data_IF_874486670027
#
_entry.id   IF_874486670027
#
_cell.length_a   1.000
_cell.length_b   1.000
_cell.length_c   1.000
_cell.angle_alpha   90.00
_cell.angle_beta   90.00
_cell.angle_gamma   90.00
#
_symmetry.space_group_name_H-M   'P 1'
#
loop_
_entity.id
_entity.type
_entity.pdbx_description
1 polymer ?
#
# COMPACT_ATOMS: atom_id res chain seq x y z
N UNK A 1 -25.07 -27.89 -51.24
CA UNK A 1 -24.60 -26.63 -51.46
C UNK A 1 -23.25 -26.11 -50.74
N UNK A 2 -22.28 -25.77 -51.12
CA UNK A 2 -20.70 -25.84 -50.32
C UNK A 2 -20.86 -25.01 -49.42
N UNK A 3 -20.77 -24.48 -47.94
CA UNK A 3 -20.20 -23.38 -47.42
C UNK A 3 -18.83 -22.95 -47.34
N UNK A 4 -18.96 -21.58 -48.30
CA UNK A 4 -17.43 -21.20 -48.40
C UNK A 4 -16.95 -20.64 -47.56
N UNK A 5 -15.80 -20.90 -46.76
CA UNK A 5 -15.19 -20.68 -45.27
C UNK A 5 -15.06 -19.43 -45.49
N UNK A 6 -15.23 -18.49 -44.27
CA UNK A 6 -15.41 -17.18 -44.01
C UNK A 6 -13.93 -16.26 -43.34
N UNK A 7 -12.80 -16.95 -43.83
CA UNK A 7 -11.22 -16.36 -44.04
C UNK A 7 -10.81 -15.75 -45.08
N UNK A 8 -11.64 -14.84 -45.79
CA UNK A 8 -11.14 -14.26 -46.63
C UNK A 8 -10.95 -13.08 -46.06
N UNK A 9 -8.93 -13.11 -46.23
CA UNK A 9 -8.84 -11.59 -45.65
C UNK A 9 -9.21 -10.78 -47.41
N UNK A 10 -9.59 -9.50 -47.01
CA UNK A 10 -10.24 -9.06 -48.12
C UNK A 10 -8.67 -8.86 -48.67
N UNK A 11 -8.44 -8.31 -50.05
CA UNK A 11 -7.66 -8.61 -50.70
C UNK A 11 -7.34 -6.78 -51.18
N UNK A 12 -8.06 -5.96 -50.84
CA UNK A 12 -7.95 -4.57 -50.28
C UNK A 12 -6.83 -4.27 -48.45
N UNK A 13 -7.78 -4.84 -47.53
CA UNK A 13 -7.14 -4.75 -46.46
C UNK A 13 -5.65 -5.61 -46.49
N UNK A 14 -5.41 -6.47 -47.38
CA UNK A 14 -4.28 -7.34 -47.86
C UNK A 14 -3.17 -6.15 -48.53
N UNK A 15 -3.68 -5.33 -49.47
CA UNK A 15 -3.01 -4.61 -50.10
C UNK A 15 -2.54 -3.31 -49.38
N UNK A 16 -3.23 -2.69 -48.77
CA UNK A 16 -2.93 -2.32 -47.40
C UNK A 16 -2.03 -2.31 -46.41
N UNK A 17 -2.31 -3.45 -46.20
CA UNK A 17 -0.71 -4.00 -44.87
C UNK A 17 0.27 -4.16 -45.63
N UNK A 18 0.30 -4.36 -47.31
CA UNK A 18 1.57 -4.68 -47.63
C UNK A 18 2.04 -2.97 -48.03
N UNK A 19 0.84 -2.06 -48.50
CA UNK A 19 1.22 -0.90 -48.82
C UNK A 19 2.02 0.11 -47.89
N UNK A 20 1.59 -0.52 -46.23
CA UNK A 20 2.12 0.05 -45.33
C UNK A 20 3.53 -0.59 -44.67
N UNK A 21 3.71 -1.92 -44.98
CA UNK A 21 4.92 -2.59 -45.07
C UNK A 21 5.89 -1.99 -45.79
N UNK A 22 5.64 -1.30 -47.72
CA UNK A 22 6.42 -1.03 -48.33
C UNK A 22 6.96 0.63 -47.70
N UNK A 23 6.31 1.18 -47.37
CA UNK A 23 6.44 2.38 -46.79
C UNK A 23 7.17 2.67 -45.35
N UNK A 24 7.91 1.51 -45.13
CA UNK A 24 8.85 1.41 -44.07
C UNK A 24 10.09 1.71 -44.86
N UNK A 25 10.82 2.46 -45.02
CA UNK A 25 11.72 2.70 -45.85
C UNK A 25 13.15 1.80 -44.80
N UNK A 26 13.35 0.57 -44.87
CA UNK A 26 14.58 0.13 -44.37
C UNK A 26 15.58 0.74 -44.19
N UNK A 27 16.46 1.86 -43.56
CA UNK A 27 17.40 2.44 -43.46
C UNK A 27 18.92 1.50 -43.76
N UNK A 28 19.77 1.85 -45.03
CA UNK A 28 20.42 0.49 -45.21
C UNK A 28 21.87 0.96 -44.41
N UNK A 29 22.62 0.29 -44.08
CA UNK A 29 24.17 0.40 -43.35
C UNK A 29 24.70 1.68 -43.83
N UNK A 30 24.55 2.68 -43.10
CA UNK A 30 25.50 4.16 -43.54
C UNK A 30 24.62 5.48 -44.04
N UNK A 31 23.35 5.00 -44.48
CA UNK A 31 22.16 6.09 -44.11
C UNK A 31 21.77 7.00 -43.11
N UNK A 32 22.66 7.77 -43.18
CA UNK A 32 22.05 9.01 -42.46
C UNK A 32 20.70 9.32 -41.96
N UNK A 33 20.67 9.26 -40.88
CA UNK A 33 19.46 9.67 -39.93
C UNK A 33 18.88 10.90 -40.32
N UNK A 34 17.53 11.01 -40.55
CA UNK A 34 17.09 12.71 -40.98
C UNK A 34 16.79 13.38 -39.53
N UNK A 35 17.30 14.73 -39.77
CA UNK A 35 17.18 15.54 -38.45
C UNK A 35 16.56 15.46 -37.97
N UNK A 36 14.89 15.33 -38.12
CA UNK A 36 13.31 14.62 -37.12
C UNK A 36 13.88 13.17 -36.63
N UNK A 37 14.71 12.39 -36.87
CA UNK A 37 14.88 11.19 -36.27
C UNK A 37 15.47 11.57 -35.34
N UNK A 38 16.60 12.20 -35.41
CA UNK A 38 17.79 12.59 -34.59
C UNK A 38 17.26 13.29 -33.38
N UNK A 39 16.39 14.31 -33.87
CA UNK A 39 15.80 15.39 -32.30
C UNK A 39 14.37 13.93 -31.80
N UNK A 40 13.65 13.24 -32.33
CA UNK A 40 12.87 12.22 -31.76
C UNK A 40 13.77 11.65 -30.79
N UNK A 41 15.01 11.27 -31.34
CA UNK A 41 16.27 9.92 -30.47
C UNK A 41 16.81 10.70 -29.25
N UNK A 42 17.09 12.06 -29.99
CA UNK A 42 17.44 13.12 -28.44
C UNK A 42 16.62 12.79 -27.08
N UNK A 43 15.29 13.57 -27.77
CA UNK A 43 13.97 13.81 -26.92
C UNK A 43 14.07 12.07 -25.88
N UNK A 44 13.82 11.16 -26.98
CA UNK A 44 13.44 10.05 -26.06
C UNK A 44 15.00 9.35 -25.13
N UNK A 45 15.86 9.55 -25.56
CA UNK A 45 17.17 9.74 -24.75
C UNK A 45 17.41 10.82 -23.24
N UNK A 46 16.73 11.87 -23.33
CA UNK A 46 16.75 12.73 -22.35
C UNK A 46 15.67 12.37 -21.25
N UNK A 47 14.13 11.94 -22.00
CA UNK A 47 13.43 11.74 -20.99
C UNK A 47 13.56 10.18 -20.34
N UNK A 48 14.40 9.13 -20.79
CA UNK A 48 14.79 7.88 -20.36
C UNK A 48 15.74 8.48 -18.84
N UNK A 49 16.86 9.30 -19.13
CA UNK A 49 17.39 9.88 -18.51
C UNK A 49 16.98 10.44 -17.08
N UNK A 50 16.06 11.44 -17.39
CA UNK A 50 15.63 12.26 -16.68
C UNK A 50 14.57 11.02 -15.55
N UNK A 51 14.27 10.07 -16.01
CA UNK A 51 13.25 8.55 -15.57
C UNK A 51 13.83 8.24 -14.93
N UNK A 52 15.41 7.52 -15.01
CA UNK A 52 16.20 6.93 -14.30
C UNK A 52 17.08 7.88 -13.02
N UNK A 53 17.20 8.93 -13.33
CA UNK A 53 17.31 10.13 -12.02
C UNK A 53 16.04 9.72 -11.40
N UNK A 54 15.26 9.94 -11.42
CA UNK A 54 14.01 9.93 -10.53
C UNK A 54 13.89 8.70 -9.56
N UNK A 55 14.01 7.44 -10.53
CA UNK A 55 14.24 6.63 -9.72
C UNK A 55 15.04 6.29 -9.00
N UNK A 56 16.29 7.17 -8.96
CA UNK A 56 17.64 6.64 -8.38
C UNK A 56 17.74 7.80 -7.10
N UNK A 57 16.61 8.29 -7.11
CA UNK A 57 16.47 9.56 -6.02
C UNK A 57 15.53 8.87 -4.67
N UNK A 58 14.52 8.01 -5.46
CA UNK A 58 13.50 7.56 -5.15
C UNK A 58 13.50 6.36 -4.04
N UNK A 59 14.81 5.72 -4.82
CA UNK A 59 15.50 4.75 -4.26
C UNK A 59 16.09 4.78 -2.79
N UNK A 60 17.22 5.96 -3.66
CA UNK A 60 18.02 6.37 -2.11
C UNK A 60 17.33 7.11 -0.94
N UNK A 61 16.41 7.70 -0.85
CA UNK A 61 15.57 8.09 0.14
C UNK A 61 14.59 7.03 0.95
N UNK A 62 14.02 6.12 -0.23
CA UNK A 62 13.60 4.94 0.46
C UNK A 62 14.75 4.26 1.78
N UNK A 63 15.68 4.00 1.11
CA UNK A 63 17.11 3.47 2.14
C UNK A 63 17.01 4.32 3.23
N UNK A 64 17.56 5.67 3.16
CA UNK A 64 17.67 6.89 4.10
C UNK A 64 16.57 6.81 5.14
N UNK A 65 15.48 6.57 4.57
CA UNK A 65 14.03 6.10 5.73
C UNK A 65 14.00 5.15 6.44
N UNK A 66 14.27 3.90 5.73
CA UNK A 66 14.44 2.35 6.23
C UNK A 66 15.45 2.56 7.23
N UNK A 67 16.84 3.04 7.07
CA UNK A 67 17.79 3.14 7.94
C UNK A 67 17.87 4.17 9.13
N UNK A 68 16.76 5.47 8.80
CA UNK A 68 16.65 6.16 10.06
C UNK A 68 15.52 5.45 10.70
N UNK A 69 14.57 4.83 10.60
CA UNK A 69 13.36 3.86 10.96
C UNK A 69 13.94 2.70 11.80
N UNK A 70 14.96 2.44 11.53
CA UNK A 70 15.79 1.06 11.69
C UNK A 70 16.75 1.53 12.77
N UNK A 71 17.70 2.39 13.10
CA UNK A 71 18.20 3.07 13.93
C UNK A 71 17.45 3.62 15.39
N UNK A 72 16.31 4.11 14.65
CA UNK A 72 14.93 5.04 16.03
C UNK A 72 14.39 3.50 16.34
N UNK A 73 14.48 2.78 15.78
CA UNK A 73 13.66 1.17 16.48
C UNK A 73 14.61 0.41 17.90
N UNK A 74 16.06 0.26 17.26
CA UNK A 74 16.70 -0.10 18.06
C UNK A 74 17.31 0.42 19.33
N UNK A 75 16.32 1.54 19.65
CA UNK A 75 17.02 2.28 20.86
C UNK A 75 15.63 2.30 22.08
N UNK A 76 14.52 2.12 21.88
CA UNK A 76 13.22 2.39 22.34
C UNK A 76 12.62 1.01 22.94
N UNK A 77 12.92 0.64 24.32
CA UNK A 77 12.09 -0.37 25.36
C UNK A 77 10.57 -0.60 24.57
N UNK A 78 10.38 -2.02 24.46
CA UNK A 78 9.13 -2.50 24.27
C UNK A 78 8.10 -1.99 25.16
N UNK A 79 8.56 -1.32 26.50
CA UNK A 79 7.67 -0.98 27.46
C UNK A 79 7.19 0.52 27.17
N UNK A 80 7.59 1.42 26.55
CA UNK A 80 7.77 2.80 26.16
C UNK A 80 7.50 3.02 24.52
N UNK A 81 7.34 2.10 23.91
CA UNK A 81 7.29 1.90 22.34
C UNK A 81 5.36 1.96 22.24
N UNK A 82 4.90 2.56 21.48
CA UNK A 82 3.27 2.52 21.30
C UNK A 82 2.94 1.24 20.91
N UNK A 83 3.53 0.29 20.58
CA UNK A 83 3.47 -1.47 20.37
C UNK A 83 3.26 -1.78 22.12
N UNK A 84 4.46 -1.39 23.02
CA UNK A 84 3.83 -2.15 24.13
C UNK A 84 2.56 -1.55 25.19
N UNK A 85 2.95 0.02 25.14
CA UNK A 85 1.61 0.49 25.21
C UNK A 85 0.18 0.01 25.23
N UNK A 86 0.33 -0.54 23.71
CA UNK A 86 -1.19 -0.92 23.23
C UNK A 86 -1.09 -2.43 23.65
N UNK A 87 -0.25 -3.25 23.83
CA UNK A 87 -0.11 -4.74 24.03
C UNK A 87 -0.48 -5.02 25.63
N UNK A 88 -0.50 -3.98 26.38
CA UNK A 88 -0.03 -4.23 27.86
C UNK A 88 -2.25 -3.91 28.18
N UNK A 89 -2.92 -3.51 27.32
CA UNK A 89 -4.22 -3.04 27.13
C UNK A 89 -5.23 -3.42 26.66
N UNK A 90 -4.48 -4.85 25.94
CA UNK A 90 -5.41 -6.12 25.39
C UNK A 90 -4.88 -7.29 25.88
N UNK A 91 -5.84 -7.98 26.29
CA UNK A 91 -6.21 -9.37 27.26
C UNK A 91 -6.43 -10.35 26.13
N UNK A 92 -5.79 -11.60 26.30
CA UNK A 92 -5.58 -12.92 25.71
C UNK A 92 -7.57 -13.06 25.26
N UNK A 93 -7.83 -13.07 24.08
CA UNK A 93 -9.26 -13.64 23.83
C UNK A 93 -10.29 -12.88 23.69
N UNK A 94 -9.60 -11.08 24.05
CA UNK A 94 -10.48 -9.96 23.84
C UNK A 94 -10.50 -9.63 22.02
N UNK A 95 -11.56 -8.64 22.04
CA UNK A 95 -11.42 -8.03 20.63
C UNK A 95 -11.60 -6.76 21.01
N UNK A 96 -11.01 -5.59 19.79
CA UNK A 96 -10.50 -4.42 20.69
C UNK A 96 -10.69 -3.51 19.40
N UNK A 97 -11.67 -2.08 19.59
CA UNK A 97 -11.54 -1.50 18.57
C UNK A 97 -10.30 -0.07 18.70
N UNK A 98 -10.11 0.09 17.22
CA UNK A 98 -8.50 0.96 17.49
C UNK A 98 -8.83 2.03 18.16
N UNK A 99 -10.41 2.53 18.08
CA UNK A 99 -10.52 3.98 18.79
C UNK A 99 -10.02 3.86 20.43
N UNK A 100 -10.61 2.39 20.57
CA UNK A 100 -10.83 2.37 22.05
C UNK A 100 -9.22 1.91 22.83
N UNK A 101 -8.65 1.34 21.64
CA UNK A 101 -7.30 0.93 22.23
C UNK A 101 -6.46 2.62 22.45
N UNK A 102 -6.41 3.56 21.26
CA UNK A 102 -5.63 4.57 21.39
C UNK A 102 -6.70 5.30 22.26
N UNK A 103 -7.45 5.50 22.57
CA UNK A 103 -8.04 6.77 23.51
C UNK A 103 -7.53 5.96 24.93
N UNK A 104 -8.06 4.55 25.45
CA UNK A 104 -7.07 4.13 26.49
C UNK A 104 -5.64 3.74 26.65
N UNK A 105 -5.03 3.98 25.37
CA UNK A 105 -3.38 4.39 25.51
C UNK A 105 -3.16 6.02 25.78
N UNK A 106 -3.84 6.54 25.42
CA UNK A 106 -3.11 8.30 25.59
C UNK A 106 -2.47 8.33 24.14
N UNK A 107 -3.04 8.16 23.20
CA UNK A 107 -2.26 7.99 21.98
C UNK A 107 -3.14 8.86 20.86
N UNK A 108 -2.49 8.97 19.77
CA UNK A 108 -2.75 9.84 18.92
C UNK A 108 -3.19 8.61 17.59
N UNK A 109 -4.19 8.57 16.96
CA UNK A 109 -4.96 7.68 16.35
C UNK A 109 -3.82 7.71 15.05
N UNK A 110 -2.94 8.30 14.65
CA UNK A 110 -2.04 8.10 13.69
C UNK A 110 -0.80 7.10 14.52
N UNK A 111 -0.60 7.05 15.46
CA UNK A 111 0.36 6.62 15.88
C UNK A 111 0.51 5.61 16.51
N UNK A 112 -0.83 5.17 16.71
CA UNK A 112 -2.07 3.63 17.26
C UNK A 112 -2.15 2.83 16.17
N UNK A 113 -2.11 3.63 14.80
CA UNK A 113 -2.60 3.26 13.19
C UNK A 113 -1.56 2.50 12.82
N UNK A 114 -0.18 2.76 12.64
CA UNK A 114 0.99 2.38 12.38
C UNK A 114 1.62 1.56 13.55
N UNK A 115 1.44 1.72 14.54
CA UNK A 115 1.65 0.36 16.21
C UNK A 115 0.84 -0.81 15.70
N UNK A 116 -0.61 -0.67 15.20
CA UNK A 116 -1.52 -1.39 14.75
C UNK A 116 -1.00 -2.37 13.69
N UNK A 117 -0.44 -1.44 12.48
CA UNK A 117 -0.23 -2.39 11.44
C UNK A 117 1.30 -3.02 11.68
N UNK A 118 2.20 -2.35 12.45
CA UNK A 118 3.32 -3.30 12.60
C UNK A 118 2.98 -4.42 13.39
N UNK A 119 2.33 -4.22 14.72
CA UNK A 119 1.81 -5.44 15.09
C UNK A 119 1.23 -6.82 14.31
N UNK A 120 0.23 -6.15 13.61
CA UNK A 120 -0.06 -7.51 12.53
C UNK A 120 0.72 -7.88 11.54
N UNK A 121 2.24 -7.03 10.93
CA UNK A 121 2.83 -7.81 10.68
C UNK A 121 4.16 -8.31 10.93
N UNK A 122 4.19 -8.47 12.38
CA UNK A 122 5.22 -9.03 13.25
C UNK A 122 4.54 -10.46 13.71
N UNK A 123 2.81 -10.66 13.31
CA UNK A 123 2.17 -11.78 13.61
C UNK A 123 1.63 -11.72 15.32
N UNK A 124 1.89 -10.35 16.04
CA UNK A 124 1.35 -10.67 17.29
C UNK A 124 -0.67 -10.13 17.49
N UNK A 125 -0.93 -9.64 16.47
CA UNK A 125 -2.53 -9.24 16.36
C UNK A 125 -2.77 -9.80 14.85
N UNK A 126 -4.22 -10.21 15.09
CA UNK A 126 -5.20 -10.42 13.95
C UNK A 126 -6.05 -9.22 14.06
N UNK A 127 -6.56 -9.17 12.55
CA UNK A 127 -7.89 -7.72 12.34
C UNK A 127 -9.05 -8.78 11.70
N UNK A 128 -10.10 -8.56 12.29
CA UNK A 128 -10.84 -9.13 11.82
C UNK A 128 -12.66 -7.60 11.74
N UNK A 129 -13.07 -8.24 10.66
CA UNK A 129 -14.78 -7.27 10.58
C UNK A 129 -15.02 -7.47 11.72
N UNK A 130 -16.05 -6.34 12.32
CA UNK A 130 -17.13 -6.23 13.22
C UNK A 130 -18.17 -7.04 12.94
N UNK A 131 -18.43 -8.17 13.29
CA UNK A 131 -19.98 -8.39 12.95
C UNK A 131 -21.36 -7.51 13.30
N UNK A 132 -21.15 -6.62 14.20
CA UNK A 132 -22.01 -5.87 14.55
C UNK A 132 -22.15 -4.73 14.17
N UNK A 133 -21.23 -4.58 12.82
CA UNK A 133 -21.55 -3.11 12.53
C UNK A 133 -22.37 -3.24 11.14
N UNK A 134 -23.56 -2.93 11.33
CA UNK A 134 -24.27 -3.06 10.44
C UNK A 134 -24.02 -1.86 8.79
N UNK A 135 -22.92 -1.91 8.61
CA UNK A 135 -22.46 -1.63 7.46
C UNK A 135 -23.26 -0.56 6.58
N UNK A 136 -24.09 0.41 7.11
CA UNK A 136 -25.07 1.39 6.99
C UNK A 136 -23.66 2.40 6.65
N UNK A 137 -23.57 3.26 5.85
CA UNK A 137 -22.91 4.86 5.74
C UNK A 137 -23.92 5.77 6.43
N UNK A 138 -23.62 6.02 7.61
CA UNK A 138 -24.42 7.09 8.62
C UNK A 138 -23.62 8.65 8.13
N UNK A 139 -24.85 9.27 7.92
CA UNK A 139 -25.13 10.63 7.57
C UNK A 139 -24.50 11.45 8.49
N UNK A 140 -23.65 12.49 7.99
CA UNK A 140 -22.98 13.67 8.98
C UNK A 140 -24.27 13.36 9.85
N UNK A 141 -25.53 13.97 9.73
CA UNK A 141 -26.31 14.60 11.13
C UNK A 141 -26.73 13.09 11.80
N UNK A 142 -26.94 12.22 11.39
CA UNK A 142 -27.20 10.88 12.01
C UNK A 142 -25.69 10.77 13.00
N UNK A 143 -24.81 10.62 12.98
CA UNK A 143 -23.53 10.74 13.31
C UNK A 143 -23.30 11.65 14.76
N UNK A 144 -23.52 12.95 14.12
CA UNK A 144 -23.95 14.09 15.39
C UNK A 144 -25.06 13.51 16.34
N UNK A 145 -26.32 13.05 16.09
CA UNK A 145 -27.25 12.68 16.54
C UNK A 145 -27.00 11.58 17.78
N UNK A 146 -26.12 10.45 17.18
CA UNK A 146 -25.84 9.50 18.41
C UNK A 146 -24.51 9.75 19.07
N UNK A 147 -23.76 10.49 18.50
CA UNK A 147 -22.38 11.49 19.19
C UNK A 147 -23.19 12.31 20.50
N UNK A 148 -24.13 12.75 20.30
CA UNK A 148 -24.92 13.71 21.60
C UNK A 148 -25.59 13.09 22.50
N UNK A 149 -26.33 11.85 21.81
CA UNK A 149 -26.86 10.36 22.41
C UNK A 149 -25.50 9.19 23.38
N UNK A 150 -24.28 10.10 23.34
CA UNK A 150 -23.21 9.30 24.06
C UNK A 150 -23.20 7.64 23.51
N UNK A 151 -23.74 7.39 22.23
CA UNK A 151 -23.43 6.48 21.71
C UNK A 151 -22.19 6.06 20.51
N UNK A 152 -21.34 5.88 21.24
CA UNK A 152 -20.05 5.13 20.49
C UNK A 152 -20.04 5.17 19.17
N UNK A 153 -19.82 5.34 17.91
CA UNK A 153 -19.65 4.88 17.06
C UNK A 153 -19.08 3.39 16.72
N UNK A 154 -19.71 2.35 16.30
CA UNK A 154 -19.50 0.81 16.72
C UNK A 154 -17.98 0.68 15.86
N UNK A 155 -16.97 0.18 15.62
CA UNK A 155 -15.70 0.03 15.16
C UNK A 155 -16.10 -0.57 13.95
N UNK A 156 -15.64 -0.38 12.84
CA UNK A 156 -15.59 -1.41 11.25
C UNK A 156 -14.79 -2.66 11.47
N UNK A 157 -13.70 -2.06 12.54
CA UNK A 157 -12.74 -3.64 12.25
C UNK A 157 -12.43 -3.75 13.84
N UNK A 158 -11.75 -4.93 13.94
CA UNK A 158 -11.85 -5.25 15.68
C UNK A 158 -10.21 -6.27 15.44
N UNK A 159 -9.55 -5.87 16.71
CA UNK A 159 -8.08 -6.36 16.80
C UNK A 159 -8.17 -7.13 18.04
N UNK A 160 -7.24 -8.87 17.67
CA UNK A 160 -7.41 -9.52 18.74
C UNK A 160 -6.24 -10.10 19.09
N UNK A 161 -5.42 -10.57 20.04
CA UNK A 161 -3.94 -11.04 20.43
C UNK A 161 -4.02 -12.03 19.99
N UNK A 162 -2.65 -12.54 19.02
CA UNK A 162 -2.57 -13.91 18.67
C UNK A 162 -1.43 -14.49 19.66
N UNK A 163 -0.97 -15.57 19.67
CA UNK A 163 0.11 -16.49 20.51
C UNK A 163 1.47 -15.44 20.74
N UNK A 164 2.02 -15.22 19.73
CA UNK A 164 2.93 -14.58 19.26
C UNK A 164 2.89 -12.68 20.21
N UNK A 165 1.56 -11.97 20.23
CA UNK A 165 1.32 -10.98 20.59
C UNK A 165 0.95 -11.68 22.28
N UNK A 166 0.65 -12.83 22.83
CA UNK A 166 0.94 -13.07 24.69
C UNK A 166 2.44 -13.05 24.65
N UNK A 167 3.16 -13.64 24.08
CA UNK A 167 4.35 -13.79 24.01
C UNK A 167 5.52 -12.56 24.06
N UNK A 168 4.79 -11.62 23.38
CA UNK A 168 5.49 -10.23 23.18
C UNK A 168 5.14 -9.20 24.26
N UNK A 169 3.87 -9.54 25.10
CA UNK A 169 3.35 -8.86 25.67
C UNK A 169 3.86 -9.28 27.65
N UNK A 170 4.13 -10.75 27.08
CA UNK A 170 4.50 -11.30 28.65
C UNK A 170 6.39 -11.00 28.92
N UNK A 171 6.68 -10.67 27.59
CA UNK A 171 8.33 -10.15 27.59
C UNK A 171 8.37 -9.20 28.46
N UNK A 172 7.52 -7.95 27.76
CA UNK A 172 7.49 -6.43 28.06
C UNK A 172 7.34 -6.43 29.47
N UNK A 173 6.56 -7.46 30.50
CA UNK A 173 6.29 -7.09 31.56
C UNK A 173 7.63 -7.67 32.42
N UNK A 174 8.99 -8.53 32.01
CA UNK A 174 9.59 -9.16 32.56
C UNK A 174 11.02 -8.12 32.40
N UNK A 175 11.14 -7.40 31.54
CA UNK A 175 12.36 -6.11 31.14
C UNK A 175 12.31 -5.00 32.21
N UNK A 176 11.37 -5.10 32.92
CA UNK A 176 10.93 -3.55 33.72
C UNK A 176 11.04 -3.92 35.10
N UNK A 177 11.99 -4.05 35.62
CA UNK A 177 12.50 -4.62 37.12
C UNK A 177 13.81 -4.03 37.14
#
# INVERSE_FOLDING_TARGET
MAKTPEWRFDQEAWDMIMAAATDRRVMRKGDRHRKESNEKRQRSRDANLARRQREAVSTATAERHAAARARWLKGRDLATNNQGRLLRLMEPGGWYGARDLYEAAGMLKDQAAIALVHMREKGWLTRTRNPAHDGAQRTPGEIMARQAAGVGEEPVWLYGLLEGGIAAKEKSRQGGG
#
